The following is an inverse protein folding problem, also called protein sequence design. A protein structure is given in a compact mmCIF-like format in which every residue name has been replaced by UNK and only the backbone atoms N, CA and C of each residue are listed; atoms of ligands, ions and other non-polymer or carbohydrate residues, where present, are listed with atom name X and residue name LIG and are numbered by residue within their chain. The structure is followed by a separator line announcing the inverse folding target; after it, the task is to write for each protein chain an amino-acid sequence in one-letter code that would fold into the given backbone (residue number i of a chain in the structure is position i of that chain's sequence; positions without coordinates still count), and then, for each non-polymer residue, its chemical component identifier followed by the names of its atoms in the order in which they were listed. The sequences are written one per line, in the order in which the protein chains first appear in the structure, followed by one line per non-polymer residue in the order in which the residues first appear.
data_IF_897763630186
#
_entry.id   IF_897763630186
#
_cell.length_a   1.000
_cell.length_b   1.000
_cell.length_c   1.000
_cell.angle_alpha   90.00
_cell.angle_beta   90.00
_cell.angle_gamma   90.00
#
_symmetry.space_group_name_H-M   'P 1'
#
loop_
_entity.id
_entity.type
_entity.pdbx_description
1 polymer ?
#
# COMPACT_ATOMS: atom_id res chain seq x y z
N UNK A 1 -45.59 -14.59 -8.79
CA UNK A 1 -46.77 -15.53 -9.68
C UNK A 1 -47.56 -14.40 -10.47
N UNK A 2 -47.14 -14.22 -12.15
CA UNK A 2 -48.57 -13.81 -12.67
C UNK A 2 -47.47 -13.83 -14.03
N UNK A 3 -47.29 -14.64 -14.60
CA UNK A 3 -47.09 -14.67 -15.77
C UNK A 3 -47.58 -15.66 -17.03
N UNK A 4 -49.00 -15.96 -16.05
CA UNK A 4 -49.42 -17.71 -16.90
C UNK A 4 -50.60 -16.82 -17.81
N UNK A 5 -51.07 -15.83 -18.31
CA UNK A 5 -52.27 -15.10 -19.48
C UNK A 5 -52.25 -14.58 -20.02
N UNK A 6 -50.73 -14.37 -20.91
CA UNK A 6 -50.64 -13.55 -21.90
C UNK A 6 -50.00 -14.53 -23.21
N UNK A 7 -49.33 -15.94 -22.97
CA UNK A 7 -49.56 -16.58 -24.06
C UNK A 7 -50.74 -17.19 -24.48
N UNK A 8 -51.48 -17.23 -23.63
CA UNK A 8 -52.95 -18.01 -23.94
C UNK A 8 -53.18 -17.13 -25.79
N UNK A 9 -53.27 -15.83 -25.30
CA UNK A 9 -54.08 -15.27 -26.36
C UNK A 9 -53.87 -14.99 -27.81
N UNK A 10 -52.55 -15.51 -27.75
CA UNK A 10 -52.10 -16.37 -29.84
C UNK A 10 -52.46 -17.45 -29.60
N UNK A 11 -52.82 -18.60 -28.81
CA UNK A 11 -53.06 -19.87 -29.03
C UNK A 11 -54.68 -19.41 -29.41
N UNK A 12 -55.32 -18.44 -28.70
CA UNK A 12 -56.77 -18.33 -28.93
C UNK A 12 -57.03 -17.82 -30.47
N UNK A 13 -56.48 -16.69 -30.71
CA UNK A 13 -56.67 -16.07 -31.94
C UNK A 13 -56.62 -16.57 -33.53
N UNK A 14 -55.42 -17.54 -33.49
CA UNK A 14 -54.81 -18.22 -34.61
C UNK A 14 -56.09 -19.16 -34.88
N UNK A 15 -57.19 -19.90 -34.43
CA UNK A 15 -57.99 -20.51 -34.81
C UNK A 15 -59.33 -19.83 -35.66
N UNK A 16 -59.45 -18.25 -34.80
CA UNK A 16 -60.31 -17.15 -35.53
C UNK A 16 -59.73 -16.76 -36.89
N UNK A 17 -58.32 -16.46 -37.23
CA UNK A 17 -57.51 -16.04 -38.19
C UNK A 17 -57.78 -16.73 -39.02
N UNK A 18 -56.93 -18.30 -39.21
CA UNK A 18 -57.53 -19.48 -39.89
C UNK A 18 -59.38 -19.43 -40.48
N UNK A 19 -60.25 -18.86 -39.54
CA UNK A 19 -61.51 -19.26 -40.03
C UNK A 19 -61.83 -18.00 -40.83
N UNK A 20 -61.56 -16.86 -40.51
CA UNK A 20 -61.82 -15.49 -41.46
C UNK A 20 -61.10 -15.41 -42.29
N UNK A 21 -59.68 -16.19 -42.70
CA UNK A 21 -59.15 -16.14 -44.21
C UNK A 21 -60.00 -17.44 -45.15
N UNK A 22 -60.31 -18.44 -44.33
CA UNK A 22 -60.75 -19.30 -45.50
C UNK A 22 -62.10 -19.53 -45.05
N UNK A 23 -62.71 -19.31 -44.10
CA UNK A 23 -64.45 -19.63 -43.96
C UNK A 23 -65.27 -18.88 -45.22
N UNK A 24 -64.83 -17.04 -45.82
CA UNK A 24 -65.10 -16.66 -47.35
C UNK A 24 -65.07 -17.65 -48.17
N UNK A 25 -63.61 -18.05 -48.38
CA UNK A 25 -63.51 -18.94 -49.69
C UNK A 25 -64.17 -20.18 -49.88
N UNK A 26 -64.68 -20.91 -47.98
CA UNK A 26 -65.64 -21.66 -48.63
C UNK A 26 -67.20 -21.55 -48.27
N UNK A 27 -67.46 -20.82 -48.16
CA UNK A 27 -69.15 -20.18 -48.34
C UNK A 27 -69.13 -19.67 -49.86
N UNK A 28 -67.87 -18.96 -50.49
CA UNK A 28 -68.34 -18.45 -51.75
C UNK A 28 -68.24 -20.42 -52.73
N UNK A 29 -67.23 -20.85 -52.49
CA UNK A 29 -67.06 -22.37 -53.56
C UNK A 29 -68.81 -23.03 -53.04
N UNK A 30 -68.94 -23.31 -51.57
CA UNK A 30 -70.22 -24.00 -51.41
C UNK A 30 -71.64 -23.31 -52.25
N UNK A 31 -71.74 -21.55 -52.17
CA UNK A 31 -72.50 -20.78 -52.54
C UNK A 31 -72.59 -20.91 -54.50
N UNK A 32 -72.03 -21.17 -54.77
CA UNK A 32 -71.34 -21.12 -56.03
C UNK A 32 -71.65 -22.69 -56.83
N UNK A 33 -71.32 -23.60 -56.17
CA UNK A 33 -71.51 -24.89 -56.19
C UNK A 33 -73.39 -24.95 -56.06
N UNK A 34 -73.85 -24.45 -54.90
CA UNK A 34 -75.30 -24.50 -54.93
C UNK A 34 -75.85 -24.04 -56.06
N UNK A 35 -75.79 -22.73 -56.53
CA UNK A 35 -76.14 -21.96 -57.53
C UNK A 35 -76.18 -22.30 -58.77
N UNK A 36 -74.87 -22.88 -59.18
CA UNK A 36 -74.07 -22.72 -60.27
C UNK A 36 -74.17 -24.65 -60.95
N UNK A 37 -73.62 -25.06 -60.34
CA UNK A 37 -73.35 -26.49 -59.96
C UNK A 37 -72.38 -26.46 -60.88
N UNK A 38 -71.46 -28.05 -60.99
CA UNK A 38 -70.11 -28.42 -60.78
C UNK A 38 -69.21 -28.06 -61.91
N UNK A 39 -69.92 -27.67 -63.18
CA UNK A 39 -69.03 -26.35 -63.97
C UNK A 39 -69.92 -25.98 -65.39
N UNK A 40 -70.36 -24.92 -65.17
CA UNK A 40 -70.85 -24.05 -66.42
C UNK A 40 -69.92 -23.82 -67.21
N UNK A 41 -70.89 -24.23 -68.82
CA UNK A 41 -70.31 -23.78 -70.09
C UNK A 41 -69.55 -22.28 -70.95
N UNK A 42 -70.71 -21.74 -70.33
CA UNK A 42 -70.51 -20.26 -70.56
C UNK A 42 -69.57 -19.48 -69.90
N UNK A 43 -69.20 -18.60 -70.70
CA UNK A 43 -67.48 -17.96 -70.66
C UNK A 43 -67.80 -17.02 -69.56
N UNK A 44 -69.01 -16.14 -69.47
CA UNK A 44 -69.36 -15.04 -68.50
C UNK A 44 -69.26 -15.07 -66.96
N UNK A 45 -69.69 -16.30 -66.63
CA UNK A 45 -69.59 -17.09 -64.94
C UNK A 45 -67.95 -16.91 -64.80
N UNK A 46 -67.57 -17.27 -65.90
CA UNK A 46 -65.81 -18.14 -65.24
C UNK A 46 -65.24 -16.59 -64.93
N UNK A 47 -64.99 -14.98 -65.68
CA UNK A 47 -64.78 -14.25 -65.23
C UNK A 47 -64.97 -13.50 -63.79
N UNK A 48 -66.06 -13.95 -63.51
CA UNK A 48 -66.80 -13.01 -62.34
C UNK A 48 -65.99 -14.17 -61.43
N UNK A 49 -66.38 -15.28 -61.54
CA UNK A 49 -65.51 -16.47 -60.66
C UNK A 49 -64.15 -15.75 -60.57
N UNK A 50 -63.42 -15.59 -61.44
CA UNK A 50 -61.62 -15.51 -61.00
C UNK A 50 -61.61 -14.28 -60.43
N UNK A 51 -62.81 -13.05 -60.31
CA UNK A 51 -62.51 -12.08 -59.91
C UNK A 51 -62.70 -12.56 -58.59
N UNK A 52 -63.35 -13.05 -58.14
CA UNK A 52 -64.13 -13.13 -56.36
C UNK A 52 -63.24 -14.40 -56.17
N UNK A 53 -62.78 -15.33 -56.94
CA UNK A 53 -61.34 -16.14 -56.26
C UNK A 53 -60.15 -15.41 -55.85
N UNK A 54 -59.78 -14.35 -56.74
CA UNK A 54 -58.64 -13.21 -56.73
C UNK A 54 -59.09 -12.43 -55.21
N UNK A 55 -60.49 -11.99 -55.48
CA UNK A 55 -60.62 -11.19 -54.21
C UNK A 55 -60.03 -11.69 -52.63
N UNK A 56 -60.63 -13.39 -53.01
CA UNK A 56 -60.47 -14.57 -51.81
C UNK A 56 -59.24 -14.70 -51.10
N UNK A 57 -58.12 -14.90 -52.31
CA UNK A 57 -56.92 -15.01 -52.40
C UNK A 57 -56.09 -13.47 -51.65
N UNK A 58 -56.51 -12.53 -52.18
CA UNK A 58 -55.90 -10.99 -51.53
C UNK A 58 -56.26 -11.30 -50.09
N UNK A 59 -57.54 -11.57 -49.66
CA UNK A 59 -57.81 -11.43 -48.05
C UNK A 59 -57.04 -12.84 -47.86
N UNK A 60 -56.66 -13.53 -47.92
CA UNK A 60 -56.23 -15.04 -47.59
C UNK A 60 -54.68 -14.19 -47.39
N UNK A 61 -53.98 -13.80 -48.44
CA UNK A 61 -52.70 -13.18 -48.43
C UNK A 61 -52.45 -12.33 -47.44
N UNK A 62 -53.48 -11.19 -47.35
CA UNK A 62 -53.47 -10.25 -45.98
C UNK A 62 -53.58 -10.63 -44.52
N UNK A 63 -53.84 -11.64 -44.50
CA UNK A 63 -54.52 -12.73 -43.18
C UNK A 63 -52.97 -13.20 -43.05
N UNK A 64 -52.83 -13.97 -43.95
CA UNK A 64 -51.32 -14.37 -43.80
C UNK A 64 -50.24 -13.27 -43.64
N UNK A 65 -49.94 -12.52 -44.11
CA UNK A 65 -48.79 -10.89 -43.76
C UNK A 65 -49.14 -11.00 -42.87
N UNK A 66 -50.10 -10.56 -42.41
CA UNK A 66 -50.70 -9.72 -41.01
C UNK A 66 -50.62 -10.92 -39.59
N UNK A 67 -50.46 -12.03 -39.63
CA UNK A 67 -50.23 -12.95 -39.21
C UNK A 67 -48.37 -13.29 -38.51
N UNK A 68 -47.88 -13.13 -40.25
CA UNK A 68 -46.42 -13.05 -40.30
C UNK A 68 -46.35 -11.85 -39.02
N UNK A 69 -46.52 -10.86 -39.35
CA UNK A 69 -46.13 -9.51 -38.96
C UNK A 69 -46.23 -9.94 -37.49
N UNK A 70 -47.30 -10.21 -36.89
CA UNK A 70 -47.88 -10.25 -35.36
C UNK A 70 -46.88 -12.01 -34.49
N UNK A 71 -46.50 -12.84 -35.53
CA UNK A 71 -45.37 -13.87 -35.19
C UNK A 71 -44.07 -13.18 -35.11
N UNK A 72 -43.53 -12.35 -36.03
CA UNK A 72 -42.10 -12.00 -36.02
C UNK A 72 -42.33 -10.50 -34.36
N UNK A 73 -43.55 -9.81 -34.28
CA UNK A 73 -43.67 -8.80 -33.35
C UNK A 73 -43.54 -9.87 -31.99
N UNK A 74 -44.13 -10.94 -31.28
CA UNK A 74 -44.39 -11.75 -30.98
C UNK A 74 -42.79 -12.86 -30.70
N UNK A 75 -42.09 -13.12 -31.56
CA UNK A 75 -40.58 -13.43 -31.71
C UNK A 75 -39.41 -12.23 -31.33
N UNK A 76 -39.86 -10.90 -31.20
CA UNK A 76 -38.80 -9.86 -31.47
C UNK A 76 -39.29 -9.78 -29.43
N UNK A 77 -40.38 -9.70 -28.93
CA UNK A 77 -40.43 -9.67 -27.86
C UNK A 77 -40.18 -11.02 -26.99
N UNK A 78 -40.05 -11.43 -27.11
CA UNK A 78 -39.39 -13.03 -26.71
C UNK A 78 -37.92 -12.53 -26.36
N UNK A 79 -37.12 -12.68 -27.70
CA UNK A 79 -35.94 -12.12 -27.71
C UNK A 79 -35.44 -10.92 -26.88
N UNK A 80 -36.36 -9.70 -26.74
CA UNK A 80 -35.44 -8.70 -26.00
C UNK A 80 -35.79 -9.24 -24.39
N UNK A 81 -37.29 -9.96 -24.08
CA UNK A 81 -37.02 -10.86 -22.47
C UNK A 81 -35.89 -11.17 -22.07
N UNK A 82 -35.69 -12.35 -23.26
CA UNK A 82 -34.50 -13.20 -23.15
C UNK A 82 -33.49 -12.53 -22.83
N UNK A 83 -32.78 -11.57 -23.79
CA UNK A 83 -31.59 -10.63 -23.88
C UNK A 83 -31.59 -9.71 -22.68
N UNK A 84 -32.68 -9.55 -21.71
CA UNK A 84 -32.66 -8.88 -20.67
C UNK A 84 -32.68 -9.70 -19.43
N UNK A 85 -33.04 -11.04 -19.23
CA UNK A 85 -32.81 -12.26 -18.32
C UNK A 85 -30.97 -12.12 -18.65
N UNK A 86 -30.63 -12.15 -19.78
CA UNK A 86 -28.81 -12.89 -19.96
C UNK A 86 -28.24 -11.69 -19.62
N UNK A 87 -28.43 -10.34 -19.72
CA UNK A 87 -28.00 -9.42 -19.18
C UNK A 87 -28.19 -8.91 -17.20
N UNK A 88 -29.12 -9.71 -16.77
CA UNK A 88 -29.22 -9.37 -15.33
C UNK A 88 -28.13 -10.24 -14.65
N UNK A 89 -28.58 -11.39 -15.49
CA UNK A 89 -27.58 -13.11 -14.65
C UNK A 89 -25.82 -12.60 -15.42
N UNK A 90 -26.07 -11.58 -16.62
CA UNK A 90 -24.39 -11.16 -16.54
C UNK A 90 -23.81 -10.73 -15.54
N UNK A 91 -24.79 -9.19 -15.56
CA UNK A 91 -23.81 -8.24 -14.50
C UNK A 91 -23.87 -8.96 -12.76
N UNK A 92 -25.21 -9.70 -12.60
CA UNK A 92 -24.45 -10.81 -11.43
C UNK A 92 -23.57 -11.53 -11.26
N UNK A 93 -23.18 -12.37 -12.34
CA UNK A 93 -21.85 -12.57 -12.46
C UNK A 93 -20.92 -11.57 -12.70
N UNK A 94 -20.48 -10.83 -12.81
CA UNK A 94 -19.62 -9.74 -13.22
C UNK A 94 -19.67 -8.97 -11.68
N UNK A 95 -20.59 -9.01 -11.36
CA UNK A 95 -20.71 -8.68 -9.64
C UNK A 95 -19.60 -9.58 -8.70
N UNK A 96 -20.37 -11.02 -8.99
CA UNK A 96 -19.59 -11.73 -8.10
C UNK A 96 -18.07 -12.13 -8.15
N UNK A 97 -17.68 -11.77 -9.86
CA UNK A 97 -16.37 -11.74 -10.17
C UNK A 97 -15.66 -10.60 -9.39
N UNK A 98 -15.77 -9.49 -9.71
CA UNK A 98 -15.52 -8.75 -8.86
C UNK A 98 -15.22 -8.44 -7.25
N UNK A 99 -16.37 -9.01 -6.53
CA UNK A 99 -16.30 -9.24 -5.40
C UNK A 99 -15.01 -10.32 -5.47
N UNK A 100 -15.19 -11.38 -5.76
CA UNK A 100 -13.13 -12.86 -5.62
C UNK A 100 -12.74 -11.82 -5.72
N UNK A 101 -12.39 -11.09 -7.23
CA UNK A 101 -10.81 -10.42 -7.07
C UNK A 101 -10.58 -9.55 -6.22
N UNK A 102 -11.57 -8.59 -5.93
CA UNK A 102 -11.52 -7.43 -4.44
C UNK A 102 -10.95 -8.66 -3.28
N UNK A 103 -11.40 -9.81 -2.82
CA UNK A 103 -11.21 -10.09 -1.55
C UNK A 103 -9.82 -11.18 -2.14
N UNK A 104 -9.59 -11.08 -3.47
CA UNK A 104 -8.20 -12.03 -3.56
C UNK A 104 -7.07 -10.47 -3.57
N UNK A 105 -7.49 -9.52 -4.12
CA UNK A 105 -6.58 -8.37 -4.42
C UNK A 105 -6.10 -8.18 -2.71
N UNK A 106 -7.07 -8.01 -1.98
CA UNK A 106 -6.97 -7.57 -0.81
C UNK A 106 -6.06 -8.91 -0.08
N UNK A 107 -6.34 -10.23 0.05
CA UNK A 107 -5.74 -10.96 0.67
C UNK A 107 -4.21 -10.90 -0.14
N UNK A 108 -3.70 -11.02 -0.98
CA UNK A 108 -2.46 -10.87 -1.84
C UNK A 108 -1.70 -9.81 -0.96
N UNK A 109 -2.54 -8.48 -1.00
CA UNK A 109 -1.62 -7.65 -0.23
C UNK A 109 -1.33 -7.90 1.20
N UNK A 110 -1.95 -8.44 1.84
CA UNK A 110 -1.76 -8.75 3.59
C UNK A 110 -0.70 -10.04 3.26
N UNK A 111 -1.09 -10.67 2.67
CA UNK A 111 0.35 -11.90 2.41
C UNK A 111 1.71 -11.18 2.42
N UNK A 112 1.58 -10.17 1.14
CA UNK A 112 3.11 -9.66 0.91
C UNK A 112 3.26 -8.68 2.34
N UNK A 113 2.43 -7.96 3.05
CA UNK A 113 2.99 -7.13 4.28
C UNK A 113 3.84 -8.74 5.19
N UNK A 114 3.11 -9.73 5.75
CA UNK A 114 3.25 -10.90 6.02
C UNK A 114 4.40 -11.37 5.55
N UNK A 115 5.08 -11.46 3.93
CA UNK A 115 6.39 -11.60 3.43
C UNK A 115 7.51 -10.32 4.13
N UNK A 116 6.85 -9.71 4.13
CA UNK A 116 7.84 -8.25 4.57
C UNK A 116 8.46 -8.27 5.96
N UNK A 117 7.48 -8.50 6.85
CA UNK A 117 7.44 -8.68 8.26
C UNK A 117 8.57 -9.86 8.66
N UNK A 118 8.63 -11.19 7.88
CA UNK A 118 9.47 -12.25 7.24
C UNK A 118 10.59 -12.22 7.05
N UNK A 119 10.83 -11.07 6.20
CA UNK A 119 12.21 -11.01 5.38
C UNK A 119 13.10 -10.21 6.65
N UNK A 120 12.26 -9.40 7.07
CA UNK A 120 13.06 -8.55 8.42
C UNK A 120 13.07 -9.03 9.41
N UNK A 121 13.26 -10.82 9.84
CA UNK A 121 12.94 -11.47 11.24
C UNK A 121 11.72 -11.38 12.24
N UNK A 122 10.87 -10.67 11.48
CA UNK A 122 9.33 -10.86 12.34
C UNK A 122 9.76 -9.65 13.02
N UNK A 123 10.47 -8.94 12.90
CA UNK A 123 11.03 -7.71 14.38
C UNK A 123 9.63 -6.46 14.50
N UNK A 124 8.86 -6.39 13.57
CA UNK A 124 8.07 -5.04 13.67
C UNK A 124 6.41 -6.09 12.92
N UNK A 125 5.44 -5.34 13.24
CA UNK A 125 4.06 -5.13 12.92
C UNK A 125 3.09 -4.59 12.34
N UNK A 126 3.21 -4.58 11.24
CA UNK A 126 1.70 -3.20 10.80
C UNK A 126 0.33 -3.24 11.79
N UNK A 127 0.45 -2.35 12.41
CA UNK A 127 -0.81 -1.32 13.46
C UNK A 127 -2.07 -2.07 12.66
N UNK A 128 -2.22 -1.78 11.51
CA UNK A 128 -3.63 -2.19 11.16
C UNK A 128 -3.33 -2.16 9.87
N UNK A 129 -3.28 -3.35 8.75
CA UNK A 129 -3.15 -3.44 7.61
C UNK A 129 -4.20 -3.81 6.94
N UNK A 130 -5.56 -3.54 7.48
CA UNK A 130 -6.51 -3.29 6.49
C UNK A 130 -7.00 -1.79 6.14
N UNK A 131 -6.08 -1.24 7.31
CA UNK A 131 -6.69 0.56 7.15
C UNK A 131 -5.29 1.25 5.77
N UNK A 132 -4.37 0.06 6.36
CA UNK A 132 -2.89 0.39 5.03
C UNK A 132 -3.58 -0.04 4.24
N UNK A 133 -4.13 -0.80 3.42
CA UNK A 133 -4.99 -1.54 2.08
C UNK A 133 -5.28 -0.31 1.67
N UNK A 134 -6.52 0.21 2.57
CA UNK A 134 -7.32 1.31 2.08
C UNK A 134 -6.46 2.81 2.36
N UNK A 135 -5.90 2.67 2.55
CA UNK A 135 -4.77 4.07 2.23
C UNK A 135 -3.82 4.24 0.40
N UNK A 136 -3.64 2.52 0.33
CA UNK A 136 -3.04 2.58 -0.61
C UNK A 136 -4.01 2.30 -2.05
N UNK A 137 -5.08 2.08 -1.69
CA UNK A 137 -6.02 1.92 -2.52
C UNK A 137 -7.53 2.28 -1.90
N UNK A 138 -7.68 3.74 -1.56
CA UNK A 138 -8.76 4.48 -1.38
C UNK A 138 -9.90 4.29 -1.90
N UNK A 139 -10.15 3.83 -3.46
CA UNK A 139 -11.15 3.47 -4.17
C UNK A 139 -11.52 2.42 -4.64
N UNK A 140 -10.55 0.97 -3.48
CA UNK A 140 -11.49 -0.20 -3.35
C UNK A 140 -12.32 -0.35 -2.31
N UNK A 141 -13.19 -1.12 -3.29
CA UNK A 141 -14.49 -1.71 -2.23
C UNK A 141 -15.11 -3.13 -3.15
N UNK A 142 -15.83 -3.73 -1.99
CA UNK A 142 -16.73 -4.83 -2.78
C UNK A 142 -17.50 -4.90 -3.94
N UNK A 143 -17.69 -3.37 -4.46
CA UNK A 143 -18.22 -3.26 -5.89
C UNK A 143 -17.17 -2.58 -7.03
N UNK A 144 -15.78 -1.76 -6.52
CA UNK A 144 -14.89 -1.04 -7.02
C UNK A 144 -13.72 -1.26 -7.15
N UNK A 145 -12.79 -2.13 -7.84
CA UNK A 145 -11.89 -2.44 -7.51
C UNK A 145 -10.74 -1.63 -9.05
N UNK A 146 -9.42 -1.66 -8.30
CA UNK A 146 -8.97 -0.52 -9.23
C UNK A 146 -7.29 -1.47 -8.83
N UNK A 147 -6.67 -1.95 -9.85
CA UNK A 147 -5.26 -2.53 -9.63
C UNK A 147 -4.36 -1.73 -9.56
N UNK A 148 -4.21 -0.44 -9.79
CA UNK A 148 -3.39 0.73 -10.12
C UNK A 148 -3.59 1.76 -8.96
N UNK A 149 -2.54 2.39 -8.86
CA UNK A 149 -3.12 3.62 -7.87
C UNK A 149 -1.80 4.74 -8.20
N UNK A 150 -1.94 5.99 -8.57
CA UNK A 150 -1.38 7.32 -8.87
C UNK A 150 -0.67 7.40 -7.73
N UNK A 151 1.30 7.60 -7.83
CA UNK A 151 1.90 8.57 -6.59
C UNK A 151 1.56 10.08 -6.69
N UNK A 152 0.64 10.43 -6.48
CA UNK A 152 -0.21 12.33 -6.52
C UNK A 152 1.44 12.83 -5.61
N UNK A 153 2.20 13.80 -5.43
CA UNK A 153 2.90 14.37 -4.96
C UNK A 153 2.73 16.01 -4.92
N UNK A 154 1.48 16.58 -5.53
CA UNK A 154 0.96 17.41 -5.55
C UNK A 154 0.40 18.06 -4.34
N UNK A 155 1.10 18.93 -3.89
CA UNK A 155 1.08 19.73 -2.31
C UNK A 155 -0.36 19.82 -1.87
N UNK A 156 -1.17 20.20 -3.07
CA UNK A 156 -2.76 20.48 -2.61
C UNK A 156 -3.71 19.14 -2.92
N UNK A 157 -3.36 17.70 -2.85
CA UNK A 157 -4.38 16.50 -3.26
C UNK A 157 -3.26 15.67 -3.52
N UNK A 158 -2.13 16.06 -1.94
CA UNK A 158 -1.19 14.94 -1.42
C UNK A 158 -1.70 13.10 -1.53
N UNK A 159 -1.99 12.01 -2.24
CA UNK A 159 -2.49 10.81 -1.51
C UNK A 159 -1.42 10.03 -0.48
N UNK A 160 -1.89 8.84 0.25
CA UNK A 160 -0.68 8.48 0.67
C UNK A 160 0.32 7.58 0.01
N UNK A 161 0.81 7.46 -1.24
CA UNK A 161 1.83 7.12 -1.70
C UNK A 161 2.46 8.28 -1.72
N UNK A 162 1.61 9.40 -2.38
CA UNK A 162 2.76 10.63 -2.67
C UNK A 162 3.40 11.09 -0.97
N UNK A 163 2.63 11.46 -0.51
CA UNK A 163 3.16 11.06 1.20
C UNK A 163 4.64 10.63 1.78
N UNK A 164 4.37 9.46 0.74
CA UNK A 164 5.60 8.50 1.69
C UNK A 164 6.87 8.56 0.59
N UNK A 165 6.41 8.85 -0.38
CA UNK A 165 7.50 9.65 -1.47
C UNK A 165 8.13 11.07 -1.37
N UNK A 166 7.23 11.82 -1.02
CA UNK A 166 7.75 13.08 -0.15
C UNK A 166 8.67 12.94 0.98
N UNK A 167 8.76 12.23 1.77
CA UNK A 167 9.08 12.33 3.22
C UNK A 167 10.49 11.25 2.90
N UNK A 168 10.60 9.71 2.26
CA UNK A 168 11.70 9.04 1.37
C UNK A 168 12.48 10.49 0.95
N UNK A 169 11.98 10.75 -0.37
CA UNK A 169 12.55 12.13 -0.67
C UNK A 169 13.42 12.86 -0.04
N UNK A 170 12.41 13.71 0.99
CA UNK A 170 13.57 14.35 1.94
C UNK A 170 14.27 14.13 3.48
N UNK A 171 14.53 12.58 3.19
CA UNK A 171 15.46 11.69 3.58
C UNK A 171 16.49 11.78 2.66
N UNK A 172 16.04 11.42 1.40
CA UNK A 172 17.05 11.32 0.35
C UNK A 172 18.00 12.29 0.16
N UNK A 173 17.29 13.57 0.70
CA UNK A 173 17.63 14.99 -0.27
C UNK A 173 18.95 15.01 0.89
N UNK A 174 18.29 15.16 2.65
CA UNK A 174 18.75 14.95 3.92
C UNK A 174 20.16 13.87 3.24
N UNK A 175 20.40 12.53 2.98
CA UNK A 175 21.31 12.15 2.68
C UNK A 175 22.74 12.59 2.12
N UNK A 176 21.95 13.41 0.65
CA UNK A 176 23.26 14.23 -0.09
C UNK A 176 23.60 15.42 0.02
N UNK A 177 22.95 15.74 0.67
CA UNK A 177 23.44 17.51 1.86
C UNK A 177 23.50 17.88 2.82
N UNK A 178 24.02 16.83 3.99
CA UNK A 178 23.47 16.34 5.16
C UNK A 178 24.46 17.68 5.70
N UNK A 179 23.51 17.96 6.89
CA UNK A 179 24.07 18.71 8.15
C UNK A 179 24.12 17.77 9.43
N UNK A 180 25.27 18.08 9.63
CA UNK A 180 25.89 17.01 10.89
C UNK A 180 26.21 17.29 12.09
N UNK A 181 25.20 18.91 12.23
CA UNK A 181 25.40 19.45 13.80
C UNK A 181 23.82 19.14 14.39
N UNK A 182 23.68 19.58 15.53
CA UNK A 182 23.00 19.68 16.20
C UNK A 182 21.28 19.71 15.61
N UNK A 183 21.23 21.38 15.17
CA UNK A 183 20.28 20.74 14.19
C UNK A 183 19.84 20.17 12.77
N UNK A 184 20.84 19.44 12.48
CA UNK A 184 21.18 18.37 11.84
C UNK A 184 20.34 17.18 12.43
N UNK A 185 20.86 16.69 13.41
CA UNK A 185 19.98 15.68 14.06
C UNK A 185 18.78 15.66 14.52
N UNK A 186 18.41 16.82 15.30
CA UNK A 186 17.02 17.40 15.07
C UNK A 186 16.25 16.96 13.81
N UNK A 187 16.47 17.60 12.50
CA UNK A 187 16.09 17.74 11.37
C UNK A 187 15.94 15.77 10.99
N UNK A 188 16.96 15.27 11.28
CA UNK A 188 16.86 13.94 10.59
C UNK A 188 15.86 13.58 12.02
N UNK A 189 15.69 13.05 12.76
CA UNK A 189 14.79 12.17 13.79
C UNK A 189 13.51 12.92 13.76
N UNK A 190 13.06 13.97 12.98
CA UNK A 190 11.91 14.55 12.36
C UNK A 190 11.69 13.88 11.47
N UNK A 191 12.18 13.71 10.79
CA UNK A 191 12.41 12.71 9.26
C UNK A 191 11.94 11.47 9.16
N UNK A 192 12.45 11.24 10.22
CA UNK A 192 12.59 9.50 10.75
C UNK A 192 11.26 8.86 11.29
N UNK A 193 10.75 10.05 12.22
CA UNK A 193 9.63 9.86 12.93
C UNK A 193 8.07 10.30 12.23
N UNK A 194 8.47 10.93 11.34
CA UNK A 194 7.40 11.36 10.42
C UNK A 194 6.98 9.98 8.94
N UNK A 195 7.93 9.49 8.83
CA UNK A 195 8.42 8.37 8.07
C UNK A 195 7.69 7.29 8.80
N UNK A 196 8.03 7.02 10.16
CA UNK A 196 7.88 5.39 11.21
C UNK A 196 5.95 6.26 11.25
N UNK A 197 5.49 7.04 11.25
CA UNK A 197 4.55 7.24 11.56
C UNK A 197 3.40 7.22 10.28
N UNK A 198 4.01 7.89 9.03
CA UNK A 198 3.39 7.64 7.76
C UNK A 198 3.26 5.73 7.87
N UNK A 199 4.29 5.16 7.60
CA UNK A 199 4.23 3.84 7.51
C UNK A 199 3.37 3.04 8.67
N UNK A 200 2.81 3.30 9.49
CA UNK A 200 2.19 2.74 10.68
C UNK A 200 2.78 1.51 11.28
N UNK A 201 4.30 2.02 11.98
CA UNK A 201 4.20 0.25 11.96
C UNK A 201 4.86 0.60 13.58
N UNK A 202 4.93 -0.98 14.17
CA UNK A 202 5.33 -1.21 15.59
C UNK A 202 6.32 -2.35 15.43
N UNK A 203 7.53 -1.86 16.52
CA UNK A 203 8.37 -2.94 16.68
C UNK A 203 7.61 -3.80 17.54
N UNK A 204 7.94 -5.67 18.23
CA UNK A 204 7.77 -6.37 18.61
C UNK A 204 8.80 -7.36 19.39
N UNK A 205 10.46 -7.04 18.79
CA UNK A 205 11.36 -7.64 19.56
C UNK A 205 11.57 -7.33 21.08
N UNK A 206 12.90 -7.45 21.39
CA UNK A 206 13.26 -6.96 22.42
C UNK A 206 13.60 -5.61 22.08
N UNK A 207 13.75 -4.51 23.11
CA UNK A 207 13.81 -3.66 23.01
C UNK A 207 15.48 -3.20 23.13
N UNK A 208 15.98 -3.23 21.93
CA UNK A 208 17.92 -2.60 22.14
C UNK A 208 18.02 -0.76 22.50
N UNK A 209 19.05 -0.94 23.25
CA UNK A 209 19.69 0.40 23.41
C UNK A 209 19.69 1.08 22.34
N UNK A 210 19.33 2.22 22.18
CA UNK A 210 18.94 3.76 21.70
C UNK A 210 17.80 3.45 20.32
N UNK A 211 16.98 2.59 20.89
CA UNK A 211 15.76 2.65 20.22
C UNK A 211 14.57 3.57 20.19
N UNK A 212 14.11 4.35 19.21
CA UNK A 212 13.18 5.53 19.31
C UNK A 212 11.79 5.30 20.12
N UNK A 213 11.41 5.59 21.06
CA UNK A 213 10.35 5.62 21.82
C UNK A 213 9.15 6.90 21.42
N UNK A 214 8.46 6.61 20.42
CA UNK A 214 7.61 7.71 20.44
C UNK A 214 6.12 7.83 20.51
N UNK A 215 5.24 8.65 21.06
CA UNK A 215 4.37 8.22 21.99
C UNK A 215 4.02 7.27 22.59
N UNK A 216 4.63 6.45 23.37
CA UNK A 216 4.59 5.33 24.00
C UNK A 216 4.66 4.35 23.12
N UNK A 217 5.21 4.43 21.91
CA UNK A 217 5.36 3.21 21.08
C UNK A 217 7.14 3.09 20.63
N UNK A 218 7.73 2.00 20.78
CA UNK A 218 8.41 1.50 20.19
C UNK A 218 8.72 2.02 18.71
N UNK A 219 9.33 2.73 18.06
CA UNK A 219 9.47 2.91 16.75
C UNK A 219 10.75 1.64 16.10
N UNK A 220 10.60 1.27 14.96
CA UNK A 220 12.17 0.87 14.20
C UNK A 220 13.25 1.56 14.25
N UNK A 221 13.01 2.98 14.51
CA UNK A 221 14.36 3.61 14.43
C UNK A 221 15.11 3.72 15.64
N UNK A 222 16.45 2.91 15.36
CA UNK A 222 17.54 3.23 16.48
C UNK A 222 18.51 4.27 15.75
N UNK A 223 19.33 5.21 16.77
CA UNK A 223 19.91 6.14 16.82
C UNK A 223 21.46 5.99 16.61
N UNK A 224 21.98 4.52 16.76
CA UNK A 224 23.48 3.74 16.34
C UNK A 224 23.16 3.22 14.84
N UNK A 225 22.32 2.99 14.47
CA UNK A 225 21.49 1.86 13.13
C UNK A 225 20.25 2.72 12.45
N UNK A 226 20.34 4.11 12.08
CA UNK A 226 19.30 4.62 11.33
C UNK A 226 19.19 4.05 10.09
N UNK A 227 20.64 3.83 9.26
CA UNK A 227 20.16 3.25 7.81
C UNK A 227 18.87 2.00 7.61
N UNK A 228 18.89 1.08 8.93
CA UNK A 228 18.19 -0.26 9.28
C UNK A 228 16.97 0.12 8.67
N UNK A 229 16.16 1.20 9.23
CA UNK A 229 15.08 1.69 9.22
C UNK A 229 14.84 2.46 8.01
N UNK A 230 15.96 2.90 7.28
CA UNK A 230 15.62 3.60 5.68
C UNK A 230 15.43 2.64 4.83
N UNK A 231 16.51 1.36 5.06
CA UNK A 231 15.98 0.13 4.22
C UNK A 231 14.97 -0.63 4.47
N UNK A 232 14.51 -0.37 5.59
CA UNK A 232 13.02 -1.51 5.40
C UNK A 232 12.14 -0.36 5.35
N UNK A 233 12.18 1.02 5.43
CA UNK A 233 10.72 1.99 4.95
C UNK A 233 10.96 1.72 3.01
N UNK A 234 12.08 1.80 2.49
CA UNK A 234 12.48 2.04 0.99
C UNK A 234 11.91 0.38 0.50
N UNK A 235 12.16 -0.50 1.23
CA UNK A 235 11.75 -1.89 0.65
C UNK A 235 10.04 -2.07 0.93
N UNK A 236 9.36 -1.33 2.38
CA UNK A 236 8.13 -1.62 2.40
C UNK A 236 7.64 -0.87 0.96
N UNK A 237 7.99 0.62 0.85
CA UNK A 237 7.73 1.43 -0.16
C UNK A 237 7.44 0.73 -1.57
N UNK A 238 8.69 0.45 -2.07
CA UNK A 238 8.72 -0.18 -2.99
C UNK A 238 7.96 -1.78 -3.14
N UNK A 239 7.50 -2.17 -2.35
CA UNK A 239 6.08 -3.75 -2.35
C UNK A 239 4.77 -3.01 -2.30
N UNK A 240 4.82 -1.24 -2.06
CA UNK A 240 3.34 -0.53 -2.87
C UNK A 240 3.70 -0.28 -4.19
N UNK A 241 4.96 0.44 -4.54
CA UNK A 241 4.64 0.75 -5.84
C UNK A 241 4.52 -0.89 -6.57
N UNK A 242 5.11 -1.59 -6.62
CA UNK A 242 5.12 -2.75 -7.71
C UNK A 242 3.55 -3.07 -7.69
N UNK A 243 3.03 -3.06 -5.96
CA UNK A 243 1.48 -3.70 -6.24
C UNK A 243 0.93 -2.55 -7.11
N UNK A 244 0.92 -1.62 -7.17
CA UNK A 244 0.51 -0.30 -7.84
C UNK A 244 0.43 -0.37 -9.18
N UNK A 245 0.99 -0.87 -9.62
CA UNK A 245 1.92 -0.21 -10.83
C UNK A 245 2.98 0.82 -11.33
N UNK A 246 3.49 1.25 -10.35
CA UNK A 246 4.71 2.26 -10.35
C UNK A 246 6.02 1.51 -10.27
N UNK A 247 6.68 2.62 -11.29
CA UNK A 247 8.25 2.30 -10.90
C UNK A 247 9.27 2.06 -9.43
N UNK A 248 9.76 1.66 -9.05
CA UNK A 248 10.45 1.65 -7.96
C UNK A 248 11.03 2.94 -7.61
N UNK A 249 10.88 3.27 -6.25
CA UNK A 249 11.95 4.39 -5.80
C UNK A 249 13.58 4.22 -6.13
N UNK A 250 14.05 5.08 -6.50
CA UNK A 250 15.40 4.78 -6.69
C UNK A 250 16.09 5.96 -5.69
N UNK A 251 15.88 6.78 -4.88
CA UNK A 251 16.40 7.29 -4.28
C UNK A 251 17.53 6.48 -3.10
N UNK A 252 18.31 7.37 -2.53
CA UNK A 252 19.08 6.67 -1.30
C UNK A 252 20.35 6.06 -1.97
N UNK A 253 20.86 6.27 -3.10
CA UNK A 253 22.64 5.88 -4.22
C UNK A 253 23.51 6.40 -2.83
N UNK A 254 23.21 6.83 -1.79
CA UNK A 254 23.92 7.75 -1.06
C UNK A 254 23.92 7.22 0.20
N UNK A 255 24.10 5.79 1.04
CA UNK A 255 24.12 5.73 2.00
C UNK A 255 24.01 7.08 3.41
N UNK A 256 23.43 7.27 4.38
CA UNK A 256 23.56 8.43 5.50
C UNK A 256 24.78 8.00 6.18
N UNK A 257 25.43 7.20 6.40
CA UNK A 257 27.06 6.82 6.76
C UNK A 257 26.72 7.22 8.50
N UNK A 258 27.86 7.30 8.64
CA UNK A 258 28.16 7.05 10.05
C UNK A 258 27.48 7.93 10.54
N UNK A 259 28.16 9.37 10.36
CA UNK A 259 27.52 10.57 10.52
C UNK A 259 26.69 11.23 10.95
N UNK A 260 25.36 10.54 10.55
CA UNK A 260 24.07 10.48 10.49
C UNK A 260 23.85 10.16 12.11
N UNK A 261 24.27 8.87 12.61
CA UNK A 261 24.21 7.79 13.97
C UNK A 261 25.28 9.12 14.85
N UNK A 262 26.00 9.78 14.37
CA UNK A 262 26.39 10.65 15.21
C UNK A 262 25.77 11.88 15.99
N UNK A 263 25.29 12.64 14.60
CA UNK A 263 24.35 13.51 14.96
C UNK A 263 23.22 13.15 15.34
N UNK A 264 22.49 12.01 15.42
CA UNK A 264 21.34 11.76 16.47
C UNK A 264 22.26 11.46 17.73
N UNK A 265 22.93 10.47 18.02
CA UNK A 265 23.53 10.88 18.92
C UNK A 265 23.91 12.21 19.97
N UNK A 266 24.31 12.92 19.13
CA UNK A 266 24.80 14.01 19.72
C UNK A 266 23.72 15.01 20.30
N UNK A 267 22.57 14.69 19.26
CA UNK A 267 21.48 15.49 19.34
C UNK A 267 20.72 14.83 20.60
N UNK A 268 20.49 13.72 20.95
CA UNK A 268 19.77 13.01 22.17
C UNK A 268 20.66 13.03 23.46
N UNK A 269 21.82 13.72 23.54
CA UNK A 269 22.68 13.80 24.08
C UNK A 269 22.56 15.11 24.88
N UNK A 270 22.02 15.85 23.93
CA UNK A 270 21.98 17.41 24.36
C UNK A 270 20.26 17.79 24.29
N UNK A 271 19.55 16.68 24.37
CA UNK A 271 18.06 16.83 24.45
C UNK A 271 17.61 16.62 25.94
N UNK A 272 18.48 16.45 26.84
CA UNK A 272 18.28 16.85 27.79
C UNK A 272 18.05 18.49 28.70
N UNK A 273 18.49 18.89 28.00
CA UNK A 273 17.98 20.66 28.17
C UNK A 273 16.67 21.12 27.84
N UNK A 274 16.07 20.46 27.06
CA UNK A 274 14.90 20.79 26.49
C UNK A 274 13.90 19.00 26.20
N UNK A 275 12.71 18.55 27.00
CA UNK A 275 12.63 17.62 27.52
C UNK A 275 11.72 17.48 25.86
N UNK A 276 12.84 16.18 25.29
CA UNK A 276 12.10 15.90 23.58
C UNK A 276 10.90 14.83 23.55
N UNK A 277 10.20 15.00 21.99
CA UNK A 277 8.82 14.57 21.93
C UNK A 277 9.29 13.22 21.85
N UNK A 278 10.44 12.58 22.08
CA UNK A 278 9.95 11.20 21.77
C UNK A 278 11.55 10.85 23.11
N UNK A 279 11.46 9.48 23.78
CA UNK A 279 12.07 9.00 24.66
C UNK A 279 13.53 8.27 23.71
N UNK A 280 14.57 7.79 24.12
CA UNK A 280 15.41 7.03 23.13
C UNK A 280 16.10 5.73 25.22
N UNK A 281 15.72 4.55 24.54
CA UNK A 281 16.01 3.42 25.26
C UNK A 281 17.52 3.63 25.69
N UNK A 282 17.65 3.60 26.56
CA UNK A 282 19.39 3.35 27.47
C UNK A 282 19.48 3.06 28.55
N UNK A 283 19.56 1.39 28.49
CA UNK A 283 20.06 0.16 29.71
C UNK A 283 21.09 0.25 30.40
N UNK A 284 21.96 0.07 29.31
CA UNK A 284 23.34 -0.20 29.28
C UNK A 284 23.80 1.15 30.37
N UNK A 285 24.29 0.68 31.67
CA UNK A 285 24.75 1.36 32.70
C UNK A 285 26.21 2.13 31.79
N UNK A 286 26.37 3.55 32.52
CA UNK A 286 27.02 4.20 32.01
C UNK A 286 26.99 4.71 30.20
N UNK A 287 26.10 4.07 29.88
CA UNK A 287 26.33 4.30 28.06
C UNK A 287 26.20 5.82 27.62
N UNK A 288 25.76 6.76 28.42
CA UNK A 288 25.71 7.90 28.35
C UNK A 288 26.89 8.81 28.49
N UNK A 289 27.55 8.68 29.35
CA UNK A 289 29.37 8.50 29.68
C UNK A 289 30.02 8.43 28.57
N UNK A 290 29.72 6.49 28.38
CA UNK A 290 30.84 7.11 26.66
C UNK A 290 30.60 7.30 25.87
N UNK A 291 29.02 7.58 25.50
CA UNK A 291 28.85 8.97 24.52
C UNK A 291 29.78 9.79 24.34
N UNK A 292 29.44 10.21 25.33
CA UNK A 292 30.08 11.61 25.92
C UNK A 292 31.89 11.66 26.17
N UNK A 293 32.15 10.35 26.27
CA UNK A 293 33.89 10.56 25.69
C UNK A 293 33.99 10.25 24.57
N UNK A 294 33.42 9.35 23.61
CA UNK A 294 33.41 9.58 22.39
C UNK A 294 33.40 10.69 21.44
N UNK A 295 32.39 11.27 22.10
CA UNK A 295 32.46 12.69 21.16
C UNK A 295 33.62 14.00 21.57
N UNK A 296 34.07 13.77 22.76
CA UNK A 296 35.20 14.20 23.39
C UNK A 296 36.52 13.42 22.54
N UNK A 297 36.37 12.60 22.47
CA UNK A 297 37.97 11.68 22.12
C UNK A 297 37.51 12.04 20.19
N UNK A 298 36.24 12.26 19.56
CA UNK A 298 36.52 13.06 18.41
C UNK A 298 36.93 14.46 18.12
N UNK A 299 36.86 14.94 19.10
CA UNK A 299 36.95 16.49 18.81
C UNK A 299 38.29 17.20 19.84
N UNK A 300 38.67 16.32 19.84
CA UNK A 300 40.54 16.19 20.49
C UNK A 300 41.83 16.29 19.34
N UNK A 301 42.70 17.19 19.59
CA UNK A 301 43.57 17.23 18.49
C UNK A 301 44.71 16.04 18.57
N UNK A 302 45.20 16.24 17.45
CA UNK A 302 46.24 14.63 16.74
C UNK A 302 46.97 15.02 17.77
N UNK A 303 47.76 16.11 18.52
CA UNK A 303 48.89 15.70 19.96
C UNK A 303 48.96 14.77 21.05
N UNK A 304 47.15 15.03 21.52
CA UNK A 304 47.02 14.24 22.60
C UNK A 304 45.99 13.09 22.33
N UNK A 305 45.18 13.48 21.06
CA UNK A 305 44.49 11.94 20.35
C UNK A 305 45.40 10.70 20.62
N UNK A 306 46.33 10.91 20.20
CA UNK A 306 47.46 9.61 19.86
C UNK A 306 47.41 8.51 20.89
N UNK A 307 47.29 9.04 22.20
CA UNK A 307 47.26 8.07 23.83
C UNK A 307 45.90 7.72 23.82
N UNK A 308 44.94 8.01 23.24
CA UNK A 308 43.73 7.67 23.51
C UNK A 308 42.64 7.42 22.32
N UNK A 309 43.86 6.98 20.97
CA UNK A 309 43.17 6.22 19.51
C UNK A 309 42.48 4.66 19.80
N UNK A 310 43.26 4.25 20.86
CA UNK A 310 42.86 2.58 21.41
C UNK A 310 40.96 2.96 21.74
N UNK A 311 40.95 3.64 22.74
CA UNK A 311 39.50 4.04 23.50
C UNK A 311 38.62 4.15 22.07
N UNK A 312 39.35 5.32 21.64
CA UNK A 312 38.12 5.80 20.35
C UNK A 312 38.10 4.85 19.59
N UNK A 313 39.18 4.02 19.21
CA UNK A 313 38.79 3.26 17.97
C UNK A 313 37.65 1.88 18.68
N UNK A 314 37.85 1.57 19.48
CA UNK A 314 36.88 0.84 20.41
C UNK A 314 35.47 1.37 20.66
N UNK A 315 35.35 2.34 21.18
CA UNK A 315 33.97 3.30 21.09
C UNK A 315 33.39 3.28 19.34
N UNK A 316 34.02 3.58 18.56
CA UNK A 316 33.99 4.03 17.38
C UNK A 316 33.51 2.47 16.68
N UNK A 317 33.93 1.49 16.90
CA UNK A 317 33.40 0.25 16.86
C UNK A 317 32.14 -0.26 17.66
N UNK A 318 32.36 0.31 18.68
CA UNK A 318 30.88 0.04 19.45
C UNK A 318 29.80 0.48 18.85
N UNK A 319 29.95 1.71 18.52
CA UNK A 319 28.85 2.84 18.35
C UNK A 319 28.51 2.47 16.82
N UNK A 320 29.30 2.18 16.19
CA UNK A 320 28.98 1.54 14.71
C UNK A 320 27.66 0.72 14.73
N UNK A 321 26.89 0.07 14.96
CA UNK A 321 25.92 -0.38 15.07
C UNK A 321 25.15 -0.74 16.13
N UNK A 322 23.50 -0.94 16.28
CA UNK A 322 22.93 -1.57 17.52
C UNK A 322 23.56 -2.57 18.28
N UNK A 323 24.30 -3.64 17.54
CA UNK A 323 24.95 -4.93 17.81
C UNK A 323 26.06 -4.46 18.59
N UNK A 324 27.09 -3.70 17.84
CA UNK A 324 28.08 -2.96 18.90
C UNK A 324 27.91 -2.63 20.24
N UNK A 325 27.10 -1.50 20.41
CA UNK A 325 26.33 -1.43 21.76
C UNK A 325 25.89 -2.20 22.70
N UNK A 326 25.31 -3.44 21.80
CA UNK A 326 25.15 -4.66 22.83
C UNK A 326 26.23 -4.65 23.53
N UNK A 327 27.57 -4.92 22.92
CA UNK A 327 28.71 -5.53 23.80
C UNK A 327 29.05 -4.72 24.77
N UNK A 328 28.48 -3.73 25.07
CA UNK A 328 28.65 -2.74 25.81
C UNK A 328 27.80 -2.44 27.40
N UNK A 329 26.92 -4.10 27.14
CA UNK A 329 26.66 -4.79 28.48
C UNK A 329 27.78 -5.75 28.85
N UNK A 330 29.08 -5.94 28.30
CA UNK A 330 29.33 -6.92 29.01
C UNK A 330 30.66 -6.35 29.41
N UNK A 331 30.32 -6.44 31.23
CA UNK A 331 31.23 -5.79 32.04
C UNK A 331 32.81 -5.64 31.85
N UNK A 332 33.14 -7.46 31.74
CA UNK A 332 34.78 -7.33 31.31
C UNK A 332 35.30 -6.49 29.96
N UNK A 333 34.09 -6.44 29.07
CA UNK A 333 34.26 -5.71 27.82
C UNK A 333 34.71 -3.91 28.08
N UNK A 334 33.33 -2.98 29.08
CA UNK A 334 33.56 -1.77 29.63
C UNK A 334 34.78 -1.85 30.76
N UNK A 335 35.33 -2.74 31.19
CA UNK A 335 36.41 -2.56 32.03
C UNK A 335 37.87 -2.94 31.53
N UNK A 336 38.18 -3.12 30.11
CA UNK A 336 38.84 -3.53 29.94
C UNK A 336 39.25 -1.29 28.91
N UNK A 337 37.75 -1.00 28.28
CA UNK A 337 38.05 0.08 27.74
C UNK A 337 38.33 1.35 29.22
N UNK A 338 38.18 1.72 30.19
CA UNK A 338 37.72 2.22 30.87
C UNK A 338 39.31 2.28 31.73
N UNK A 339 39.69 0.78 31.70
CA UNK A 339 41.60 0.49 32.12
C UNK A 339 42.15 1.66 30.96
N UNK A 340 41.73 1.08 30.17
CA UNK A 340 42.70 1.38 29.01
C UNK A 340 43.00 2.97 28.89
N UNK A 341 41.33 3.60 28.59
CA UNK A 341 40.98 5.10 28.99
C UNK A 341 41.83 6.06 30.09
N UNK A 342 41.71 5.42 31.11
CA UNK A 342 42.23 6.25 32.40
C UNK A 342 43.68 5.82 31.92
N UNK A 343 44.48 4.70 32.26
CA UNK A 343 45.92 4.91 31.83
C UNK A 343 46.23 6.13 30.46
N UNK A 344 45.48 5.95 29.61
CA UNK A 344 45.83 6.72 28.96
C UNK A 344 45.64 8.31 28.63
N UNK A 345 44.68 8.87 29.26
CA UNK A 345 44.13 9.97 29.65
C UNK A 345 45.09 10.20 30.73
N UNK A 346 45.22 9.67 32.22
CA UNK A 346 46.38 9.95 32.86
C UNK A 346 47.63 10.15 32.04
N UNK A 347 48.00 9.40 31.31
CA UNK A 347 49.29 10.08 30.66
C UNK A 347 49.45 10.57 29.91
N UNK A 348 48.49 11.44 28.95
CA UNK A 348 47.96 12.45 28.16
C UNK A 348 48.52 13.56 29.02
N UNK A 349 47.53 13.81 30.02
CA UNK A 349 47.29 14.71 31.32
C UNK A 349 48.68 15.18 31.40
N UNK A 350 49.70 14.09 31.94
CA UNK A 350 51.17 14.55 32.25
C UNK A 350 52.28 15.04 31.36
N UNK A 351 51.59 15.08 29.82
CA UNK A 351 52.42 15.77 29.11
C UNK A 351 51.58 16.91 28.18
N UNK A 352 50.33 17.03 27.97
CA UNK A 352 49.69 18.31 28.34
C UNK A 352 49.76 19.60 29.03
N UNK A 353 50.27 20.67 28.42
CA UNK A 353 50.20 22.14 29.47
C UNK A 353 48.85 22.00 29.83
N UNK A 354 48.72 22.81 31.17
CA UNK A 354 47.66 23.12 31.72
C UNK A 354 46.43 24.22 30.68
N UNK A 355 48.09 25.05 30.53
CA UNK A 355 47.72 26.37 29.47
C UNK A 355 47.14 25.61 27.86
N UNK A 356 47.26 24.35 27.74
CA UNK A 356 47.35 23.87 26.16
C UNK A 356 46.04 24.41 25.96
N UNK A 357 45.63 24.71 24.61
CA UNK A 357 44.01 24.39 24.15
C UNK A 357 44.13 23.58 23.29
N UNK A 358 42.92 22.69 24.52
CA UNK A 358 42.74 20.87 24.94
C UNK A 358 42.75 20.12 26.34
N UNK A 359 43.82 20.55 26.89
CA UNK A 359 43.42 20.30 28.38
C UNK A 359 42.48 19.89 28.97
N UNK A 360 41.48 21.39 29.36
CA UNK A 360 40.42 20.94 29.30
C UNK A 360 39.12 19.97 28.93
N UNK A 361 39.34 19.57 27.71
CA UNK A 361 38.77 18.49 27.21
C UNK A 361 39.33 17.32 27.30
N UNK A 362 40.55 16.97 27.89
CA UNK A 362 41.65 16.05 28.38
C UNK A 362 40.81 15.76 29.75
N UNK A 363 41.19 16.81 30.09
CA UNK A 363 40.31 16.62 31.95
C UNK A 363 39.08 15.65 31.53
N UNK A 364 38.79 16.83 31.48
CA UNK A 364 37.00 16.57 31.37
C UNK A 364 36.67 14.81 31.10
N UNK A 365 37.73 14.35 29.99
CA UNK A 365 37.48 13.13 29.12
C UNK A 365 38.02 11.77 30.48
N UNK A 366 38.99 12.71 31.70
CA UNK A 366 39.75 11.61 32.58
C UNK A 366 38.42 11.42 33.15
N UNK A 367 38.29 12.83 33.56
CA UNK A 367 36.83 12.59 34.70
C UNK A 367 35.93 11.49 34.41
N UNK A 368 35.26 11.94 32.93
CA UNK A 368 34.55 10.60 32.62
C UNK A 368 34.29 9.12 33.05
N UNK A 369 36.13 8.92 32.41
CA UNK A 369 36.39 7.88 33.06
C UNK A 369 36.39 6.95 34.06
N UNK A 370 37.23 8.20 35.11
CA UNK A 370 36.64 7.65 36.51
C UNK A 370 35.56 7.58 36.84
N UNK A 371 34.60 8.30 36.50
CA UNK A 371 33.19 8.05 37.29
C UNK A 371 32.22 6.89 36.53
N UNK A 372 33.06 5.85 35.17
CA UNK A 372 32.78 4.75 34.66
C UNK A 372 33.58 4.53 35.91
N UNK A 373 34.92 3.69 36.14
CA UNK A 373 35.49 3.18 36.77
C UNK A 373 35.02 3.23 38.09
N UNK A 374 34.30 4.29 38.77
CA UNK A 374 33.38 4.19 40.13
C UNK A 374 32.12 3.81 40.30
N UNK A 375 31.68 3.55 38.89
CA UNK A 375 29.84 3.08 38.65
C UNK A 375 30.38 1.04 38.44
N UNK A 376 31.63 0.61 37.87
CA UNK A 376 31.98 -1.09 37.90
C UNK A 376 31.89 -1.69 39.02
N UNK A 377 32.71 -0.82 40.09
CA UNK A 377 32.83 -0.96 41.49
C UNK A 377 31.79 -1.26 42.75
#
# INVERSE_FOLDING_TARGET
MASGKKDDWFSSALPWIIVAALGPAVIILVAYWYNLGPVSHDHGPWSSFGSLLSGVFMVASTCATLATLMFLAHQNKQIQDSNRKQQEVTDKQLAAVNFEQYVNHRRYFMERLGELQSAFGNRFVFEDADELYSKVFPRNSPINLEFTAEVNGSLNAQNYLGKLCYQLGKLDDFSKAPDWNRSGGRRLIGLLIDLSVALNLRMVDEPYDGDVVFNGKRTFINIYSSNEFIELAKAIFNSFLFYTGNEKFSGFDIPMGRSASDSLMAYVLSAKEDPAVFDVVKAVPGLEIMEQIYFNLFRMRHEDFWFLQPSYATLMDAFSSRIGVMQLKNKEFVDQIVDVGCCAASTALKHSSEEGEGYELLRQTHELFNLLLARNL
#
